data_IF_862551977819
#
_entry.id   IF_862551977819
#
_cell.length_a   1.000
_cell.length_b   1.000
_cell.length_c   1.000
_cell.angle_alpha   90.00
_cell.angle_beta   90.00
_cell.angle_gamma   90.00
#
_symmetry.space_group_name_H-M   'P 1'
#
loop_
_entity.id
_entity.type
_entity.pdbx_description
1 polymer ?
#
# COMPACT_ATOMS: atom_id res chain seq x y z
N UNK A 1 -22.79 -1.19 -22.93
CA UNK A 1 -21.05 -2.37 -23.37
C UNK A 1 -20.29 -0.70 -23.00
N UNK A 2 -19.26 -0.29 -22.36
CA UNK A 2 -18.52 0.64 -21.84
C UNK A 2 -17.58 0.96 -22.94
N UNK A 3 -17.49 2.25 -22.94
CA UNK A 3 -16.01 2.16 -24.15
C UNK A 3 -14.31 2.01 -23.27
N UNK A 4 -14.50 1.81 -22.08
CA UNK A 4 -13.37 0.95 -21.25
C UNK A 4 -13.46 -0.46 -21.88
N UNK A 5 -14.48 -1.56 -22.41
CA UNK A 5 -14.05 -2.42 -22.04
C UNK A 5 -13.96 -2.42 -24.05
N UNK A 6 -13.91 -1.44 -24.56
CA UNK A 6 -13.46 -1.99 -26.14
C UNK A 6 -11.86 -1.77 -26.15
N UNK A 7 -11.68 -0.10 -25.86
CA UNK A 7 -10.30 -0.14 -25.64
C UNK A 7 -9.30 -1.31 -24.83
N UNK A 8 -9.83 -1.83 -23.90
CA UNK A 8 -9.19 -2.91 -23.28
C UNK A 8 -9.02 -4.18 -24.19
N UNK A 9 -10.06 -4.69 -24.81
CA UNK A 9 -9.88 -5.61 -26.10
C UNK A 9 -9.36 -5.43 -27.13
N UNK A 10 -9.04 -3.52 -27.90
CA UNK A 10 -8.17 -3.53 -28.93
C UNK A 10 -6.79 -3.66 -28.48
N UNK A 11 -6.38 -3.17 -27.04
CA UNK A 11 -5.01 -3.26 -26.63
C UNK A 11 -4.56 -4.78 -26.32
N UNK A 12 -5.10 -5.85 -26.16
CA UNK A 12 -4.99 -7.28 -25.92
C UNK A 12 -4.96 -7.47 -27.42
N UNK A 13 -5.52 -7.45 -28.27
CA UNK A 13 -5.93 -7.83 -29.55
C UNK A 13 -4.35 -7.03 -30.72
N UNK A 14 -4.26 -5.76 -30.14
CA UNK A 14 -2.55 -5.44 -30.42
C UNK A 14 -1.48 -6.05 -29.79
N UNK A 15 -1.82 -6.70 -28.32
CA UNK A 15 -0.41 -6.97 -27.97
C UNK A 15 -0.26 -8.52 -28.58
N UNK A 16 -1.30 -9.51 -28.60
CA UNK A 16 -1.43 -10.62 -29.01
C UNK A 16 -1.01 -10.52 -30.39
N UNK A 17 -0.89 -9.72 -31.06
CA UNK A 17 -0.23 -9.66 -32.55
C UNK A 17 0.97 -8.88 -32.74
N UNK A 18 1.11 -8.55 -31.87
CA UNK A 18 2.86 -8.06 -31.15
C UNK A 18 3.43 -9.07 -30.58
N UNK A 19 3.03 -9.85 -29.72
CA UNK A 19 3.65 -11.09 -29.37
C UNK A 19 3.84 -12.15 -30.27
N UNK A 20 2.84 -12.35 -31.44
CA UNK A 20 3.11 -13.28 -32.31
C UNK A 20 4.59 -13.02 -33.46
N UNK A 21 4.59 -11.79 -33.04
CA UNK A 21 5.66 -11.65 -34.40
C UNK A 21 7.13 -11.63 -34.01
N UNK A 22 7.04 -12.07 -32.87
CA UNK A 22 8.32 -12.10 -32.09
C UNK A 22 9.19 -13.69 -32.19
N UNK A 23 9.83 -13.88 -33.00
CA UNK A 23 10.85 -15.12 -33.17
C UNK A 23 11.72 -15.45 -32.01
N UNK A 24 12.63 -15.14 -31.39
CA UNK A 24 13.41 -15.41 -30.32
C UNK A 24 12.65 -15.18 -28.96
N UNK A 25 12.93 -16.15 -28.60
CA UNK A 25 12.99 -16.43 -27.23
C UNK A 25 13.48 -15.36 -26.26
N UNK A 26 14.78 -14.70 -26.52
CA UNK A 26 15.05 -13.52 -25.44
C UNK A 26 14.24 -12.76 -25.77
N UNK A 27 13.64 -12.19 -27.03
CA UNK A 27 12.95 -10.59 -27.33
C UNK A 27 11.62 -11.05 -26.49
N UNK A 28 11.04 -12.18 -26.49
CA UNK A 28 9.74 -12.44 -25.68
C UNK A 28 9.91 -12.41 -24.27
N UNK A 29 11.08 -13.36 -23.56
CA UNK A 29 11.29 -12.76 -22.00
C UNK A 29 11.62 -11.16 -21.72
N UNK A 30 12.27 -10.32 -22.61
CA UNK A 30 12.45 -8.94 -22.48
C UNK A 30 11.46 -8.26 -22.46
N UNK A 31 10.35 -8.64 -23.62
CA UNK A 31 8.78 -7.75 -23.41
C UNK A 31 8.28 -8.19 -22.25
N UNK A 32 8.39 -9.23 -22.07
CA UNK A 32 7.31 -9.67 -20.59
C UNK A 32 8.23 -9.13 -19.52
N UNK A 33 9.20 -9.37 -19.12
CA UNK A 33 10.14 -8.26 -18.37
C UNK A 33 9.93 -7.17 -18.06
N UNK A 34 9.92 -6.31 -19.13
CA UNK A 34 9.37 -4.98 -19.35
C UNK A 34 8.04 -4.59 -18.86
N UNK A 35 7.17 -5.42 -19.36
CA UNK A 35 5.47 -5.22 -18.97
C UNK A 35 5.50 -5.67 -17.25
N UNK A 36 6.36 -6.72 -17.06
CA UNK A 36 6.34 -7.26 -15.77
C UNK A 36 6.44 -5.52 -14.57
N UNK A 37 7.93 -5.29 -15.03
CA UNK A 37 8.73 -3.50 -14.15
C UNK A 37 7.24 -2.75 -14.69
N UNK A 38 6.54 -2.82 -15.88
CA UNK A 38 5.74 -1.56 -15.59
C UNK A 38 4.08 -1.95 -15.05
N UNK A 39 4.02 -2.87 -14.47
CA UNK A 39 2.73 -3.18 -13.89
C UNK A 39 2.81 -2.80 -12.60
N UNK A 40 4.26 -3.04 -11.58
CA UNK A 40 4.21 -2.26 -10.40
C UNK A 40 3.89 -0.97 -10.77
N UNK A 41 3.20 -0.68 -11.14
CA UNK A 41 2.95 0.99 -10.51
C UNK A 41 1.96 0.44 -9.12
N UNK A 42 2.73 0.91 -8.09
CA UNK A 42 2.21 1.21 -6.70
C UNK A 42 3.34 1.83 -6.26
N UNK A 43 2.13 2.70 -4.82
CA UNK A 43 3.23 3.37 -3.94
C UNK A 43 3.45 2.78 -2.30
N UNK A 44 4.36 2.99 -2.31
CA UNK A 44 5.02 2.42 -1.12
C UNK A 44 4.76 3.28 0.27
N UNK A 45 3.89 3.02 1.41
CA UNK A 45 3.73 3.90 2.47
C UNK A 45 4.92 3.19 3.77
N UNK A 46 5.96 3.83 3.91
CA UNK A 46 7.39 3.13 4.81
C UNK A 46 6.73 3.86 6.19
N UNK A 47 6.40 2.97 7.06
CA UNK A 47 6.86 3.34 8.62
C UNK A 47 8.19 2.77 9.46
N UNK A 48 8.40 3.97 9.88
CA UNK A 48 9.44 4.17 10.90
C UNK A 48 9.03 3.68 12.21
N UNK A 49 9.31 2.26 12.64
CA UNK A 49 8.89 2.27 13.92
C UNK A 49 9.76 2.62 15.41
N UNK A 50 9.76 4.11 15.83
CA UNK A 50 10.17 4.28 16.76
C UNK A 50 9.48 3.83 17.87
N UNK A 51 8.32 3.58 18.25
CA UNK A 51 8.06 3.44 19.82
C UNK A 51 8.99 2.53 20.56
N UNK A 52 8.76 2.52 21.58
CA UNK A 52 9.71 2.14 23.17
C UNK A 52 9.91 0.59 23.17
N UNK A 53 10.99 0.08 23.24
CA UNK A 53 11.44 -0.98 22.71
C UNK A 53 9.82 -1.75 23.63
N UNK A 54 9.69 -3.53 23.23
CA UNK A 54 8.28 -3.65 23.46
C UNK A 54 7.37 -3.70 23.36
N UNK A 55 7.13 -2.40 22.46
CA UNK A 55 5.70 -1.79 21.58
C UNK A 55 5.43 -2.68 20.49
N UNK A 56 4.51 -3.32 20.37
CA UNK A 56 4.10 -3.73 18.89
C UNK A 56 3.14 -2.41 18.01
N UNK A 57 3.40 -2.22 17.02
CA UNK A 57 2.69 -1.15 16.10
C UNK A 57 1.92 -1.55 15.05
N UNK A 58 0.92 -1.07 14.38
CA UNK A 58 0.06 -1.75 13.37
C UNK A 58 -0.21 -0.50 12.36
N UNK A 59 -0.61 -0.89 11.26
CA UNK A 59 -0.70 0.52 10.20
C UNK A 59 -1.44 -0.36 9.15
N UNK A 60 -2.44 0.39 8.62
CA UNK A 60 -2.89 -0.10 7.54
C UNK A 60 -3.47 0.94 6.66
N UNK A 61 -3.98 0.26 5.62
CA UNK A 61 -4.33 1.49 4.25
C UNK A 61 -5.44 0.70 4.31
N UNK A 62 -6.84 1.32 4.04
CA UNK A 62 -8.42 1.28 3.76
C UNK A 62 -8.84 2.60 2.61
N UNK A 63 -10.52 2.11 2.00
CA UNK A 63 -11.04 3.08 1.35
C UNK A 63 -11.57 3.84 1.91
N UNK A 64 -12.18 3.64 2.94
CA UNK A 64 -13.23 4.00 4.07
C UNK A 64 -12.39 4.55 5.38
N UNK A 65 -12.68 5.58 5.97
CA UNK A 65 -12.17 5.93 7.58
C UNK A 65 -13.54 5.43 8.32
N UNK A 66 -12.98 4.17 9.23
CA UNK A 66 -14.39 3.73 10.33
C UNK A 66 -14.13 4.26 11.70
N UNK A 67 -13.60 5.83 11.61
CA UNK A 67 -13.05 6.36 12.96
C UNK A 67 -12.64 5.30 13.59
N UNK A 68 -12.60 5.73 15.67
CA UNK A 68 -11.82 5.52 16.46
C UNK A 68 -11.08 4.64 16.66
N UNK A 69 -12.23 2.99 16.70
CA UNK A 69 -11.42 1.80 16.98
C UNK A 69 -11.40 1.16 15.32
N UNK A 70 -10.24 0.55 14.97
CA UNK A 70 -10.34 -0.44 14.06
C UNK A 70 -9.56 -1.59 14.22
N UNK A 71 -10.23 -2.87 13.81
CA UNK A 71 -9.59 -3.92 13.54
C UNK A 71 -8.55 -4.36 12.96
N UNK A 72 -7.38 -4.48 13.56
CA UNK A 72 -6.28 -5.03 12.67
C UNK A 72 -6.27 -5.98 11.82
N UNK A 73 -6.93 -7.25 12.53
CA UNK A 73 -6.94 -8.54 12.04
C UNK A 73 -8.00 -8.82 11.46
N UNK A 74 -7.89 -10.27 10.73
CA UNK A 74 -8.72 -11.12 9.93
C UNK A 74 -9.47 -10.41 8.77
N UNK A 75 -9.18 -8.93 8.39
CA UNK A 75 -9.92 -8.02 7.49
C UNK A 75 -9.19 -8.26 6.22
N UNK A 76 -10.41 -8.65 5.05
CA UNK A 76 -10.02 -8.62 3.86
C UNK A 76 -10.31 -7.60 2.88
N UNK A 77 -10.83 -6.72 3.05
CA UNK A 77 -11.27 -5.05 2.37
C UNK A 77 -10.17 -4.10 2.89
N UNK A 78 -9.27 -4.61 3.78
CA UNK A 78 -7.67 -3.96 3.36
C UNK A 78 -7.01 -3.61 2.46
N UNK A 79 -6.68 -2.31 2.05
CA UNK A 79 -5.41 -2.33 0.77
C UNK A 79 -4.37 -3.14 1.48
N UNK A 80 -3.81 -3.11 2.25
CA UNK A 80 -2.66 -3.81 2.76
C UNK A 80 -2.65 -2.82 4.52
N UNK A 81 -2.17 -4.14 5.34
CA UNK A 81 -1.94 -3.88 6.66
C UNK A 81 -0.90 -4.65 7.07
N UNK A 82 -0.43 -4.45 8.10
CA UNK A 82 1.09 -4.78 8.59
C UNK A 82 1.60 -3.92 10.24
N UNK A 83 2.19 -5.35 10.88
CA UNK A 83 2.23 -5.10 12.15
C UNK A 83 3.79 -5.34 12.16
N UNK A 84 4.07 -4.66 13.40
CA UNK A 84 6.00 -4.52 13.38
C UNK A 84 6.15 -4.87 14.80
N UNK A 85 6.99 -5.31 15.85
CA UNK A 85 7.81 -4.85 16.83
C UNK A 85 8.93 -3.39 16.82
N UNK A 86 8.53 -2.51 18.03
CA UNK A 86 9.47 -1.88 17.95
C UNK A 86 10.88 -1.78 17.47
N UNK A 87 11.07 -1.00 16.63
CA UNK A 87 12.46 -0.54 16.06
C UNK A 87 12.38 -1.17 14.99
N UNK A 88 12.06 -2.05 14.41
CA UNK A 88 11.89 -2.73 13.02
C UNK A 88 11.11 -1.74 11.94
N UNK A 89 11.06 -1.67 10.94
CA UNK A 89 10.93 -0.71 10.02
C UNK A 89 9.67 -1.57 9.40
N UNK A 90 8.50 -1.08 8.21
CA UNK A 90 8.15 -2.10 7.72
C UNK A 90 6.85 -0.95 6.75
N UNK A 91 6.43 -1.55 5.42
CA UNK A 91 5.74 -1.18 4.78
C UNK A 91 4.34 -0.97 4.51
N UNK A 92 3.57 -0.35 3.73
CA UNK A 92 1.95 -1.10 3.56
C UNK A 92 2.23 -0.56 1.47
N UNK A 93 1.98 -1.68 0.85
CA UNK A 93 1.77 -1.52 -0.70
C UNK A 93 0.65 -1.30 -1.01
N UNK A 94 0.66 0.43 -1.78
CA UNK A 94 -0.81 0.69 -2.37
C UNK A 94 -0.71 0.69 -3.41
N UNK A 95 -1.78 -0.54 -3.81
CA UNK A 95 -2.21 -0.55 -5.51
C UNK A 95 -2.55 0.65 -6.81
N UNK A 96 -2.32 0.57 -7.81
CA UNK A 96 -2.55 2.01 -8.27
C UNK A 96 -4.08 1.97 -8.78
N UNK A 97 -4.26 0.65 -9.07
CA UNK A 97 -5.90 1.10 -9.00
C UNK A 97 -6.47 1.71 -8.00
N UNK A 98 -6.29 2.13 -6.78
CA UNK A 98 -6.83 2.98 -5.96
C UNK A 98 -6.28 4.66 -5.89
N UNK A 99 -7.50 4.78 -6.62
CA UNK A 99 -6.81 6.63 -6.59
C UNK A 99 -6.75 7.13 -5.08
N UNK A 100 -7.30 6.87 -3.74
CA UNK A 100 -7.25 7.75 -2.84
C UNK A 100 -7.48 6.83 -1.73
N UNK A 101 -6.98 7.01 -0.70
CA UNK A 101 -6.80 5.75 0.50
C UNK A 101 -7.26 6.75 2.18
N UNK A 102 -7.23 6.22 2.99
CA UNK A 102 -6.43 6.59 4.30
C UNK A 102 -5.61 5.57 4.95
N UNK A 103 -5.29 6.23 5.97
CA UNK A 103 -3.93 5.56 6.51
C UNK A 103 -4.47 5.53 8.27
N UNK A 104 -4.64 4.16 8.94
CA UNK A 104 -4.80 3.74 10.15
C UNK A 104 -4.16 3.05 10.88
N UNK A 105 -3.00 3.81 11.60
CA UNK A 105 -2.46 3.18 12.52
C UNK A 105 -3.06 3.34 14.06
N UNK A 106 -1.94 1.90 15.31
CA UNK A 106 -2.50 1.99 16.10
C UNK A 106 -1.61 1.03 16.41
N UNK A 107 -0.94 1.08 18.35
CA UNK A 107 -0.43 0.76 18.97
C UNK A 107 -1.68 -1.03 19.61
N UNK A 108 -0.83 -2.03 19.92
CA UNK A 108 -0.88 -3.40 20.32
C UNK A 108 -1.20 -3.25 21.66
N UNK A 109 -2.22 -3.35 22.49
CA UNK A 109 -2.68 -3.09 23.78
C UNK A 109 -2.73 -1.77 24.55
N UNK A 110 -2.68 -0.74 23.61
CA UNK A 110 -3.04 0.15 23.97
C UNK A 110 -4.73 0.88 24.03
N UNK A 111 -4.73 1.66 25.39
CA UNK A 111 -6.32 2.28 25.57
C UNK A 111 -6.41 3.21 24.62
N UNK A 112 -5.42 3.88 23.85
CA UNK A 112 -5.93 5.01 22.88
C UNK A 112 -6.35 4.51 21.68
N UNK A 113 -7.33 5.64 21.11
CA UNK A 113 -7.61 5.74 19.67
C UNK A 113 -7.21 5.59 18.86
N UNK A 114 -7.48 4.80 18.02
CA UNK A 114 -6.52 4.39 16.66
C UNK A 114 -6.51 5.80 15.58
N UNK A 115 -5.54 6.10 15.60
CA UNK A 115 -4.71 7.85 14.66
C UNK A 115 -5.22 7.48 13.15
N UNK A 116 -6.06 7.87 12.30
CA UNK A 116 -6.32 8.15 11.15
C UNK A 116 -5.88 9.55 10.11
N UNK A 117 -4.88 9.32 9.51
CA UNK A 117 -4.55 10.44 8.58
C UNK A 117 -5.26 9.98 7.03
N UNK A 118 -5.23 11.26 6.40
CA UNK A 118 -5.73 11.31 5.04
C UNK A 118 -7.01 12.12 4.87
N UNK A 119 -8.12 11.43 3.79
CA UNK A 119 -7.71 10.87 3.01
C UNK A 119 -6.47 11.42 1.77
N UNK A 120 -5.60 10.11 1.45
CA UNK A 120 -4.36 10.65 0.66
C UNK A 120 -4.79 10.43 -0.75
N UNK A 121 -4.26 11.07 -1.55
CA UNK A 121 -4.21 10.55 -3.18
C UNK A 121 -3.05 9.77 -3.56
N UNK A 122 -3.47 8.90 -4.31
CA UNK A 122 -2.12 7.59 -4.70
C UNK A 122 -1.26 8.18 -5.74
N UNK A 123 -0.20 9.22 -5.51
CA UNK A 123 0.32 10.08 -5.95
C UNK A 123 1.38 9.49 -5.71
N UNK A 124 2.27 9.25 -4.87
CA UNK A 124 3.50 9.21 -4.40
C UNK A 124 3.96 8.22 -3.06
N UNK A 125 5.03 7.59 -2.66
CA UNK A 125 5.44 7.41 -1.74
C UNK A 125 5.06 8.33 -0.82
N UNK A 126 4.78 7.04 0.55
CA UNK A 126 4.97 8.35 1.75
C UNK A 126 5.48 7.80 3.01
N UNK A 127 6.25 8.73 3.86
CA UNK A 127 6.83 7.86 5.20
C UNK A 127 6.36 8.57 6.37
N UNK A 128 6.22 7.73 7.12
CA UNK A 128 5.35 7.73 8.79
C UNK A 128 6.27 7.66 10.13
N UNK A 129 6.51 7.77 10.96
CA UNK A 129 7.25 7.06 11.98
C UNK A 129 6.00 7.06 13.34
N UNK A 130 6.21 6.37 13.57
CA UNK A 130 5.41 6.00 15.48
C UNK A 130 6.48 6.65 16.44
N UNK A 131 5.94 7.23 17.81
CA UNK A 131 6.82 7.66 18.84
C UNK A 131 5.86 7.20 20.28
N UNK A 132 6.18 7.14 21.44
CA UNK A 132 5.66 6.80 22.47
C UNK A 132 5.48 5.04 22.91
N UNK A 133 4.70 4.67 23.56
CA UNK A 133 5.03 3.46 23.94
C UNK A 133 2.92 2.84 24.03
N UNK A 134 2.72 1.65 24.36
CA UNK A 134 1.74 1.22 24.52
C UNK A 134 0.54 2.23 25.18
N UNK A 135 1.50 2.75 26.42
CA UNK A 135 -0.12 4.16 27.33
C UNK A 135 0.20 5.31 26.40
N UNK A 136 1.00 6.18 25.43
CA UNK A 136 1.04 7.24 24.92
C UNK A 136 1.68 7.32 23.86
N UNK A 137 1.15 7.53 22.26
CA UNK A 137 2.05 7.27 21.03
C UNK A 137 1.36 8.49 20.30
N UNK A 138 2.16 8.45 19.46
CA UNK A 138 1.33 9.15 18.18
C UNK A 138 2.54 8.65 16.97
N UNK A 139 1.75 9.44 15.49
CA UNK A 139 2.43 9.16 14.54
C UNK A 139 2.72 10.76 13.43
N UNK A 140 3.74 10.05 13.19
CA UNK A 140 4.64 11.82 12.53
C UNK A 140 4.42 11.56 11.22
N UNK A 141 4.64 12.60 9.93
CA UNK A 141 5.28 11.74 8.56
C UNK A 141 6.68 12.70 8.85
N UNK A 142 7.80 11.68 8.35
CA UNK A 142 8.81 11.58 8.50
C UNK A 142 9.36 13.30 7.62
N UNK A 143 10.50 13.48 8.20
CA UNK A 143 10.79 15.25 7.57
C UNK A 143 11.14 15.02 5.89
N UNK A 144 10.99 15.62 5.48
CA UNK A 144 11.28 15.53 3.81
C UNK A 144 12.98 16.25 3.92
#
# INVERSE_FOLDING_TARGET
>A
VSESNLHQKNLITRIKKKLFIMKSPITIATVIGLIMLTLIEGHIVWIQNKALSGTSTCAAATLINEGKHFSFEGRSDNIDAHCETAHTGYSLNITDDKRSYWLVFGVSWSTEENKWRGPYTNDGDKCWHFHGSEDSWDVYPCPQ
#
